data_IF_422570087447
#
_entry.id   IF_422570087447
#
_cell.length_a   1.000
_cell.length_b   1.000
_cell.length_c   1.000
_cell.angle_alpha   90.00
_cell.angle_beta   90.00
_cell.angle_gamma   90.00
#
_symmetry.space_group_name_H-M   'P 1'
#
loop_
_entity.id
_entity.type
_entity.pdbx_description
1 polymer ?
#
# COMPACT_ATOMS: atom_id res chain seq x y z
N UNK A 1 -8.26 -2.92 -6.51
CA UNK A 1 -7.08 -2.72 -7.47
C UNK A 1 -6.28 -2.99 -7.04
N UNK A 2 -4.60 -3.39 -7.76
CA UNK A 2 -3.33 -3.40 -7.53
C UNK A 2 -2.48 -2.58 -8.40
N UNK A 3 -1.36 -2.24 -8.07
CA UNK A 3 0.06 -1.48 -8.59
C UNK A 3 -0.81 -0.40 -8.80
N UNK A 4 -1.11 1.03 -7.99
CA UNK A 4 -0.98 2.34 -8.47
C UNK A 4 0.54 2.60 -8.78
N UNK A 5 1.53 2.34 -7.94
CA UNK A 5 2.65 2.92 -7.89
C UNK A 5 3.39 2.39 -8.65
N UNK A 6 3.09 1.12 -9.58
CA UNK A 6 3.69 1.23 -10.58
C UNK A 6 2.90 1.17 -12.06
N UNK A 7 1.64 1.81 -11.75
CA UNK A 7 0.98 2.20 -12.67
C UNK A 7 1.37 4.11 -12.49
N UNK A 8 1.82 4.37 -11.57
CA UNK A 8 2.24 5.23 -11.88
C UNK A 8 3.80 6.12 -12.53
N UNK A 9 4.73 5.03 -12.06
CA UNK A 9 5.77 4.98 -12.50
C UNK A 9 5.89 4.80 -13.99
N UNK A 10 4.99 3.40 -14.51
CA UNK A 10 4.78 3.48 -16.21
C UNK A 10 3.92 4.75 -16.81
N UNK A 11 3.46 5.65 -16.22
CA UNK A 11 2.76 6.86 -16.82
C UNK A 11 3.99 8.27 -16.65
N UNK A 12 4.66 7.88 -15.54
CA UNK A 12 5.14 9.57 -15.24
C UNK A 12 6.86 9.31 -14.85
N UNK A 13 7.24 8.11 -14.50
CA UNK A 13 8.78 8.14 -14.47
C UNK A 13 8.90 7.57 -13.02
N UNK A 14 8.04 7.86 -11.64
CA UNK A 14 7.80 8.11 -10.72
C UNK A 14 6.36 8.09 -9.81
N UNK A 15 6.72 7.39 -8.33
CA UNK A 15 5.68 6.54 -7.71
C UNK A 15 5.00 7.68 -6.65
N UNK A 16 3.88 7.92 -6.24
CA UNK A 16 3.05 8.43 -5.60
C UNK A 16 4.19 9.41 -4.15
N UNK A 17 4.85 8.38 -4.01
CA UNK A 17 6.06 8.54 -1.84
C UNK A 17 7.41 9.64 -3.23
N UNK A 18 7.47 9.53 -4.71
CA UNK A 18 8.73 10.28 -4.81
C UNK A 18 8.76 11.86 -5.42
N UNK A 19 7.21 11.76 -5.91
CA UNK A 19 6.67 12.94 -6.29
C UNK A 19 4.93 13.40 -5.86
N UNK A 20 5.67 15.03 -5.70
CA UNK A 20 4.10 15.71 -5.48
C UNK A 20 2.88 15.19 -5.99
N UNK A 21 3.57 15.43 -7.48
CA UNK A 21 2.48 15.55 -9.50
C UNK A 21 2.24 13.84 -9.11
N UNK A 22 2.72 12.94 -9.01
CA UNK A 22 2.43 11.63 -9.16
C UNK A 22 1.45 11.25 -8.06
N UNK A 23 1.37 11.77 -7.05
CA UNK A 23 0.59 11.81 -5.55
C UNK A 23 -0.77 12.49 -5.72
N UNK A 24 -0.55 13.48 -6.73
CA UNK A 24 -1.56 13.65 -7.38
C UNK A 24 -2.83 13.01 -8.39
N UNK A 25 -1.79 12.68 -9.01
CA UNK A 25 -2.64 11.64 -10.20
C UNK A 25 -3.26 10.35 -9.85
N UNK A 26 -2.15 9.95 -8.81
CA UNK A 26 -2.66 8.85 -8.01
C UNK A 26 -4.28 8.65 -7.37
N UNK A 27 -4.60 9.94 -6.70
CA UNK A 27 -5.34 10.67 -5.80
C UNK A 27 -6.50 10.88 -7.09
N UNK A 28 -5.96 11.25 -8.23
CA UNK A 28 -7.45 11.76 -9.38
C UNK A 28 -7.42 10.47 -9.74
N UNK A 29 -6.81 8.93 -9.89
CA UNK A 29 -7.30 7.58 -10.51
C UNK A 29 -8.01 7.16 -9.42
N UNK A 30 -8.00 6.75 -8.42
CA UNK A 30 -8.58 6.29 -7.17
C UNK A 30 -9.81 7.24 -6.95
N UNK A 31 -9.97 8.49 -6.98
CA UNK A 31 -10.83 9.31 -6.93
C UNK A 31 -11.95 8.87 -8.53
N UNK A 32 -11.69 8.79 -9.71
CA UNK A 32 -12.31 8.12 -10.39
C UNK A 32 -12.46 6.97 -10.02
N UNK A 33 -12.18 6.25 -9.62
CA UNK A 33 -12.79 4.60 -9.21
C UNK A 33 -14.19 4.93 -8.35
N UNK A 34 -13.57 5.81 -7.47
CA UNK A 34 -14.92 5.68 -6.39
C UNK A 34 -16.58 6.56 -7.16
N UNK A 35 -15.69 7.33 -7.93
CA UNK A 35 -16.97 8.65 -8.84
C UNK A 35 -17.74 7.19 -9.44
N UNK A 36 -16.95 6.25 -10.29
CA UNK A 36 -17.50 5.53 -10.91
C UNK A 36 -18.47 4.36 -9.94
N UNK A 37 -17.77 3.77 -9.26
CA UNK A 37 -18.81 2.87 -8.17
C UNK A 37 -19.98 3.46 -7.87
N UNK A 38 -20.16 4.72 -7.34
CA UNK A 38 -21.18 4.86 -6.84
C UNK A 38 -21.62 5.65 -8.15
N UNK A 39 -21.69 5.92 -9.51
CA UNK A 39 -22.34 6.09 -10.31
C UNK A 39 -23.38 4.46 -10.69
N UNK A 40 -22.20 3.62 -10.48
CA UNK A 40 -22.96 2.21 -11.30
C UNK A 40 -24.23 1.52 -10.25
N UNK A 41 -23.64 1.99 -9.03
CA UNK A 41 -24.72 1.69 -7.61
C UNK A 41 -25.88 2.53 -7.98
N UNK A 42 -25.67 3.27 -7.92
CA UNK A 42 -27.05 4.56 -8.74
C UNK A 42 -27.95 3.58 -9.61
N UNK A 43 -27.07 3.84 -10.70
CA UNK A 43 -27.56 3.16 -12.39
C UNK A 43 -27.94 1.63 -12.45
N UNK A 44 -27.27 0.59 -11.46
CA UNK A 44 -27.91 -0.47 -11.55
C UNK A 44 -28.59 -1.11 -10.15
N UNK A 45 -28.82 -0.39 -9.49
CA UNK A 45 -29.32 -0.39 -7.76
C UNK A 45 -28.34 -1.72 -7.20
N UNK A 46 -27.12 -1.63 -7.07
CA UNK A 46 -26.21 -2.91 -6.72
C UNK A 46 -25.07 -1.92 -5.99
N UNK A 47 -24.48 -2.50 -4.75
CA UNK A 47 -23.91 -2.01 -4.46
C UNK A 47 -22.39 -2.17 -4.85
N UNK A 48 -21.40 -1.41 -5.01
CA UNK A 48 -20.34 -1.09 -6.24
C UNK A 48 -19.62 -0.11 -5.09
N UNK A 49 -18.25 -1.13 -5.01
CA UNK A 49 -16.90 -0.52 -3.68
C UNK A 49 -15.79 -0.28 -4.41
N UNK A 50 -15.07 0.58 -4.01
CA UNK A 50 -13.33 0.35 -4.15
C UNK A 50 -12.37 -0.11 -2.86
N UNK A 51 -11.94 -1.10 -3.15
CA UNK A 51 -11.34 -1.98 -2.18
C UNK A 51 -9.75 -2.29 -2.94
N UNK A 52 -9.22 -1.37 -1.67
CA UNK A 52 -7.76 -1.48 -1.78
C UNK A 52 -7.16 -3.01 -0.95
N UNK A 53 -6.81 -3.88 -2.47
CA UNK A 53 -7.09 -5.45 -2.11
C UNK A 53 -5.47 -5.53 -1.14
N UNK A 54 -5.43 -6.63 -0.60
CA UNK A 54 -4.35 -7.22 -0.16
C UNK A 54 -3.93 -8.52 -1.33
N UNK A 55 -3.31 -7.95 -1.97
CA UNK A 55 -3.20 -9.13 -3.42
C UNK A 55 -2.37 -9.85 -3.48
N UNK A 56 -1.42 -10.72 -2.56
CA UNK A 56 -0.42 -11.87 -2.12
C UNK A 56 0.06 -11.86 -2.93
N UNK A 57 -0.13 -13.29 -3.82
CA UNK A 57 0.54 -13.89 -4.86
C UNK A 57 -0.25 -13.57 -6.12
N UNK A 58 -1.45 -12.74 -5.77
CA UNK A 58 -1.72 -12.32 -7.35
C UNK A 58 -1.23 -11.34 -7.98
N UNK A 59 -0.42 -10.58 -7.45
CA UNK A 59 0.47 -9.49 -7.32
C UNK A 59 1.88 -9.83 -8.34
N UNK A 60 1.86 -11.01 -7.98
CA UNK A 60 3.46 -11.52 -8.77
C UNK A 60 2.55 -12.56 -9.84
N UNK A 61 1.26 -13.12 -9.77
CA UNK A 61 0.97 -13.76 -10.91
C UNK A 61 0.63 -12.64 -12.20
N UNK A 62 0.52 -11.33 -11.96
CA UNK A 62 0.17 -10.21 -13.34
C UNK A 62 0.75 -9.84 -13.61
N UNK A 63 2.36 -9.28 -12.66
CA UNK A 63 3.52 -9.28 -13.07
C UNK A 63 4.65 -10.22 -14.15
N UNK A 64 4.40 -11.32 -13.77
CA UNK A 64 4.57 -12.62 -14.50
C UNK A 64 3.66 -12.62 -15.95
N UNK A 65 2.48 -12.18 -15.90
CA UNK A 65 1.87 -12.31 -16.88
C UNK A 65 2.08 -11.02 -17.86
N UNK A 66 2.27 -10.10 -17.38
CA UNK A 66 2.89 -8.63 -18.04
C UNK A 66 3.89 -8.70 -18.62
N UNK A 67 5.21 -9.49 -17.70
CA UNK A 67 6.35 -9.76 -18.57
C UNK A 67 6.64 -10.67 -19.56
N UNK A 68 5.40 -11.44 -19.54
CA UNK A 68 5.40 -12.40 -21.15
C UNK A 68 4.74 -11.08 -22.16
N UNK A 69 3.89 -10.49 -21.72
CA UNK A 69 3.38 -9.48 -23.04
C UNK A 69 4.05 -8.51 -23.29
N UNK A 70 4.34 -7.84 -22.52
CA UNK A 70 5.04 -6.43 -22.90
C UNK A 70 6.73 -6.77 -22.34
N UNK A 71 7.60 -7.64 -22.11
CA UNK A 71 8.83 -7.62 -21.81
C UNK A 71 9.25 -6.94 -20.32
N UNK A 72 10.24 -6.56 -20.12
CA UNK A 72 10.44 -5.86 -18.73
C UNK A 72 11.18 -4.66 -18.71
N UNK A 73 10.08 -4.19 -18.16
CA UNK A 73 9.94 -2.37 -18.12
C UNK A 73 10.65 -2.18 -16.92
N UNK A 74 11.64 -1.12 -17.14
CA UNK A 74 12.00 -0.83 -15.86
C UNK A 74 11.33 -0.07 -14.71
N UNK A 75 11.29 -0.53 -13.65
CA UNK A 75 10.70 0.14 -12.57
C UNK A 75 8.95 -0.54 -12.13
N UNK A 76 8.84 -0.77 -13.33
CA UNK A 76 7.48 -1.58 -13.71
C UNK A 76 7.07 -3.17 -13.40
N UNK A 77 7.68 -4.01 -14.45
CA UNK A 77 7.35 -5.37 -14.98
C UNK A 77 9.17 -5.98 -14.37
N UNK A 78 10.16 -5.26 -13.77
CA UNK A 78 11.04 -5.64 -13.65
C UNK A 78 11.55 -6.35 -12.58
N UNK A 79 10.34 -6.47 -11.37
CA UNK A 79 10.15 -7.19 -9.97
C UNK A 79 9.31 -7.97 -10.24
N UNK A 80 8.99 -9.13 -9.16
CA UNK A 80 8.93 -10.19 -9.12
C UNK A 80 7.29 -10.24 -8.60
N UNK A 81 6.56 -8.93 -8.73
CA UNK A 81 5.12 -8.47 -7.78
C UNK A 81 5.05 -6.92 -7.92
N UNK A 82 3.87 -6.74 -7.78
CA UNK A 82 3.24 -5.11 -8.27
C UNK A 82 2.63 -4.83 -6.69
N UNK A 83 3.38 -3.51 -6.63
CA UNK A 83 2.82 -2.69 -5.23
C UNK A 83 1.49 -3.37 -4.73
N UNK A 84 1.07 -3.47 -3.44
CA UNK A 84 0.08 -4.30 -3.19
C UNK A 84 -1.03 -2.34 -3.38
N UNK A 85 -2.55 -2.39 -3.70
CA UNK A 85 -2.80 -1.26 -3.81
C UNK A 85 -2.63 0.12 -4.23
N UNK A 86 -2.43 1.07 -2.90
CA UNK A 86 -2.04 1.94 -3.08
C UNK A 86 -1.06 2.43 -2.29
N UNK A 87 -0.23 1.11 -1.53
CA UNK A 87 1.23 1.34 -0.58
C UNK A 87 2.14 2.02 -1.19
N UNK A 88 3.32 2.37 -0.52
CA UNK A 88 4.28 2.93 -0.69
C UNK A 88 4.85 1.70 -1.01
N UNK A 89 5.58 1.75 -2.29
CA UNK A 89 6.83 0.27 -2.41
C UNK A 89 7.69 0.00 -1.05
N UNK A 90 7.36 -1.53 -0.81
CA UNK A 90 8.71 -1.27 0.24
C UNK A 90 9.48 -1.46 0.21
N UNK A 91 10.43 -1.32 -1.11
CA UNK A 91 11.86 -1.08 -1.72
C UNK A 91 12.31 0.39 -1.47
N UNK A 92 10.88 1.51 -1.28
CA UNK A 92 11.43 2.64 -1.15
C UNK A 92 10.97 3.23 0.44
N UNK A 93 12.63 3.65 0.81
CA UNK A 93 13.03 4.00 2.07
C UNK A 93 12.75 5.06 2.67
N UNK A 94 11.38 5.26 3.41
CA UNK A 94 10.99 6.43 4.16
C UNK A 94 10.57 6.26 5.26
N UNK A 95 10.32 7.47 6.30
CA UNK A 95 9.97 7.58 7.55
C UNK A 95 8.47 6.83 7.58
N UNK A 96 8.34 6.31 8.21
CA UNK A 96 6.68 6.24 8.63
C UNK A 96 5.37 7.11 8.57
N UNK A 97 6.35 8.57 9.02
CA UNK A 97 5.56 9.50 8.94
C UNK A 97 4.79 9.80 7.63
N UNK A 98 5.67 9.87 7.04
CA UNK A 98 5.71 10.04 5.25
C UNK A 98 4.92 9.09 4.78
N UNK A 99 4.96 7.89 4.81
CA UNK A 99 4.76 6.96 4.52
C UNK A 99 2.73 7.12 4.91
N UNK A 100 2.59 7.04 6.11
CA UNK A 100 1.64 7.88 6.34
C UNK A 100 0.60 8.63 5.89
N UNK A 101 1.23 9.88 5.35
CA UNK A 101 0.89 11.17 4.87
C UNK A 101 0.32 10.68 3.57
N UNK A 102 1.14 9.89 2.70
CA UNK A 102 1.24 9.49 1.34
C UNK A 102 0.13 8.75 1.13
N UNK A 103 -0.43 7.63 2.33
CA UNK A 103 -1.62 6.70 1.95
C UNK A 103 -2.57 6.84 2.57
N UNK A 104 -2.63 8.20 3.82
CA UNK A 104 -3.89 8.25 4.24
C UNK A 104 -5.06 9.20 2.93
N UNK A 105 -4.85 9.81 2.38
CA UNK A 105 -5.85 10.19 1.39
C UNK A 105 -6.38 9.42 0.45
N UNK A 106 -5.92 8.24 0.83
CA UNK A 106 -6.67 6.99 -0.22
C UNK A 106 -7.88 6.05 0.55
N UNK A 107 -7.91 6.30 1.82
CA UNK A 107 -8.28 5.62 3.12
C UNK A 107 -9.72 6.25 2.78
N UNK A 108 -9.98 7.81 2.83
CA UNK A 108 -11.33 8.24 2.35
C UNK A 108 -11.98 7.91 1.03
N UNK A 109 -11.00 7.52 0.20
CA UNK A 109 -11.67 6.77 -1.18
C UNK A 109 -12.14 5.61 -1.22
N UNK A 110 -11.57 4.75 -0.39
CA UNK A 110 -11.59 3.22 -0.35
C UNK A 110 -12.49 2.90 0.41
N UNK A 111 -14.16 2.49 -0.10
CA UNK A 111 -14.99 2.11 0.77
C UNK A 111 -15.20 1.16 1.39
N UNK A 112 -14.81 0.04 0.35
CA UNK A 112 -15.08 -1.71 0.90
C UNK A 112 -13.78 -1.85 1.80
N UNK A 113 -12.88 -1.41 1.85
CA UNK A 113 -11.40 -1.64 2.83
C UNK A 113 -10.27 -1.23 1.97
N UNK A 114 -9.28 -0.75 3.54
CA UNK A 114 -7.55 -0.23 3.11
C UNK A 114 -6.93 -0.57 4.71
N UNK A 115 -6.18 -1.22 4.34
CA UNK A 115 -4.92 -0.74 5.61
C UNK A 115 -3.62 -0.64 5.35
N UNK A 116 -3.15 0.41 6.16
CA UNK A 116 -1.81 0.78 5.83
C UNK A 116 -0.69 0.12 7.10
N UNK A 117 0.31 -0.48 6.61
CA UNK A 117 1.01 -1.23 7.67
C UNK A 117 2.37 -0.06 8.05
N UNK A 118 2.55 -0.38 9.07
CA UNK A 118 3.45 0.55 9.57
C UNK A 118 4.80 -0.60 10.28
N UNK A 119 5.97 -1.14 9.41
CA UNK A 119 6.88 -2.06 10.28
C UNK A 119 7.85 -1.05 10.94
N UNK A 120 7.97 -1.84 12.51
CA UNK A 120 8.95 -1.03 13.66
C UNK A 120 10.36 -2.09 13.27
N UNK A 121 11.38 -0.77 13.10
CA UNK A 121 12.42 -1.51 13.42
C UNK A 121 13.19 -2.04 14.66
N UNK A 122 12.15 -2.73 15.86
CA UNK A 122 12.43 -3.15 16.91
C UNK A 122 11.59 -3.14 18.01
N UNK A 123 11.28 -4.16 18.98
CA UNK A 123 10.42 -4.50 20.04
C UNK A 123 9.72 -3.17 20.43
N UNK A 124 8.50 -3.18 20.18
CA UNK A 124 7.80 -1.55 20.65
C UNK A 124 7.50 -1.64 21.74
N UNK A 125 7.89 -3.14 22.69
CA UNK A 125 7.95 -2.96 24.42
C UNK A 125 9.24 -2.40 24.81
N UNK A 126 9.75 -2.02 23.79
CA UNK A 126 11.05 -0.83 24.89
C UNK A 126 10.75 0.34 24.47
N UNK A 127 9.88 0.62 23.54
CA UNK A 127 9.56 2.17 23.74
C UNK A 127 7.81 2.65 23.35
N UNK A 128 7.15 2.40 24.70
CA UNK A 128 5.54 2.57 24.19
C UNK A 128 5.45 3.93 23.87
N UNK A 129 6.06 4.60 24.65
CA UNK A 129 6.09 6.14 23.56
C UNK A 129 5.66 6.36 22.31
N UNK A 130 7.09 5.95 21.92
CA UNK A 130 6.79 6.23 20.58
C UNK A 130 5.66 5.51 20.00
N UNK A 131 5.40 4.32 20.51
CA UNK A 131 4.63 3.03 19.84
C UNK A 131 3.05 4.02 20.02
N UNK A 132 2.82 4.60 20.92
CA UNK A 132 1.70 5.46 21.17
C UNK A 132 1.48 7.14 20.19
N UNK A 133 2.72 7.27 19.70
CA UNK A 133 3.11 8.25 18.61
C UNK A 133 2.50 8.13 17.49
N UNK A 134 3.19 7.22 16.93
CA UNK A 134 2.69 6.29 15.57
C UNK A 134 1.51 6.40 15.77
N UNK A 135 0.68 5.74 16.66
CA UNK A 135 -1.03 5.70 16.76
C UNK A 135 -1.60 6.51 16.91
N UNK A 136 -1.82 7.65 17.40
CA UNK A 136 -1.68 8.86 17.41
C UNK A 136 -1.91 9.41 15.84
N UNK A 137 -0.75 9.58 15.39
CA UNK A 137 -0.08 9.73 13.88
C UNK A 137 -1.04 9.26 13.00
N UNK A 138 -1.45 7.94 13.21
CA UNK A 138 -2.17 7.77 11.80
C UNK A 138 -3.60 8.29 11.89
N UNK A 139 -3.91 8.36 13.42
CA UNK A 139 -5.40 8.95 13.74
C UNK A 139 -5.74 10.09 13.21
N UNK A 140 -4.45 10.73 13.21
CA UNK A 140 -4.47 12.46 13.00
C UNK A 140 -4.31 12.80 11.26
N UNK A 141 -3.79 11.68 9.97
CA UNK A 141 -3.84 12.13 9.37
C UNK A 141 -4.70 11.13 8.87
N UNK A 142 -5.41 10.36 9.33
CA UNK A 142 -6.93 10.23 8.44
C UNK A 142 -6.43 8.66 8.06
N UNK A 143 -5.84 7.96 8.54
CA UNK A 143 -5.44 6.37 8.48
C UNK A 143 -6.78 5.68 8.92
N UNK A 144 -7.67 5.30 8.45
CA UNK A 144 -8.92 4.68 9.34
C UNK A 144 -8.74 3.42 9.68
N UNK A 145 -7.80 2.38 9.00
CA UNK A 145 -7.19 0.77 9.25
C UNK A 145 -5.70 0.88 9.27
N UNK A 146 -5.21 0.66 10.29
CA UNK A 146 -3.75 0.66 10.30
C UNK A 146 -2.98 -1.13 11.56
N UNK A 147 -2.02 -1.21 10.87
CA UNK A 147 -1.41 -2.01 11.80
C UNK A 147 -0.16 -1.76 11.93
N UNK A 148 0.36 -2.33 12.73
CA UNK A 148 1.92 -1.79 13.33
C UNK A 148 2.82 -3.47 13.51
N UNK A 149 3.29 -3.47 13.22
CA UNK A 149 4.56 -4.90 12.65
C UNK A 149 5.39 -4.73 13.54
N UNK A 150 5.73 -5.72 13.90
CA UNK A 150 7.22 -6.26 14.17
C UNK A 150 7.78 -7.42 13.91
N UNK A 151 8.43 -7.70 12.49
CA UNK A 151 8.77 -8.62 11.96
C UNK A 151 9.61 -9.41 12.76
N UNK A 152 9.34 -10.28 13.28
CA UNK A 152 9.86 -11.19 13.45
C UNK A 152 9.68 -12.87 13.83
N UNK A 153 10.46 -13.70 13.01
CA UNK A 153 10.38 -15.24 12.89
C UNK A 153 10.66 -15.72 14.23
N UNK A 154 9.72 -16.70 14.49
CA UNK A 154 10.28 -17.04 15.75
C UNK A 154 10.63 -18.81 15.41
N UNK A 155 12.03 -19.40 15.24
CA UNK A 155 11.82 -21.06 15.37
C UNK A 155 10.96 -21.84 15.99
N UNK A 156 10.18 -22.73 15.28
CA UNK A 156 8.95 -23.53 16.26
C UNK A 156 9.84 -25.02 16.85
N UNK A 157 11.03 -25.12 16.53
CA UNK A 157 12.25 -25.81 17.27
C UNK A 157 12.86 -25.82 18.65
N UNK A 158 13.63 -24.51 17.82
CA UNK A 158 14.59 -23.95 19.55
C UNK A 158 13.58 -22.46 19.95
N UNK A 159 12.77 -22.15 19.57
CA UNK A 159 12.21 -20.56 19.95
C UNK A 159 12.66 -19.49 20.07
N UNK A 160 14.28 -19.39 19.52
CA UNK A 160 14.66 -18.29 18.72
C UNK A 160 14.24 -17.51 17.81
N UNK A 161 14.00 -16.31 18.46
CA UNK A 161 13.51 -14.95 17.57
C UNK A 161 14.57 -14.50 16.79
N UNK A 162 14.07 -14.41 15.35
CA UNK A 162 14.92 -13.80 14.18
C UNK A 162 14.27 -12.40 13.66
N UNK A 163 14.84 -11.78 12.88
CA UNK A 163 14.08 -10.64 12.60
C UNK A 163 13.83 -11.05 10.85
N UNK A 164 13.08 -11.07 10.40
CA UNK A 164 12.47 -11.03 9.15
C UNK A 164 13.27 -10.29 8.02
N UNK A 165 14.13 -10.45 7.11
CA UNK A 165 14.20 -9.61 6.24
C UNK A 165 13.25 -9.51 4.99
N UNK A 166 12.77 -8.23 5.03
CA UNK A 166 12.01 -8.09 3.99
C UNK A 166 12.89 -7.35 2.91
#
# INVERSE_FOLDING_TARGET
>A
FIGLADCLVALTGKHHAEDPAAQQLGIRIITRFRDKANEFSERWQHNYSVLATPAEGLSGRFTQKDKKSFGIIPGVTDREYYTNSNHVPVYYRCSARHKAEIEAPYHALTNAGHISYIELDGDPLNNLSAFEKVVRYMKEVGIGYGSINHPVDRDPVCGNLRRTRL
#
